data_IF_938991449680
#
_entry.id   IF_938991449680
#
_cell.length_a   1.000
_cell.length_b   1.000
_cell.length_c   1.000
_cell.angle_alpha   90.00
_cell.angle_beta   90.00
_cell.angle_gamma   90.00
#
_symmetry.space_group_name_H-M   'P 1'
#
loop_
_entity.id
_entity.type
_entity.pdbx_description
1 polymer ?
#
# COMPACT_ATOMS: atom_id res chain seq x y z
N UNK A 1 44.68 -6.93 1.61
CA UNK A 1 43.53 -7.15 2.10
C UNK A 1 42.75 -5.92 1.99
N UNK A 2 41.26 -6.49 1.28
CA UNK A 2 40.24 -5.41 1.36
C UNK A 2 39.49 -6.31 2.42
N UNK A 3 38.82 -5.29 3.44
CA UNK A 3 38.57 -5.58 4.33
C UNK A 3 36.67 -4.89 3.69
N UNK A 4 36.64 -6.08 3.25
CA UNK A 4 34.93 -6.22 2.93
C UNK A 4 33.90 -6.04 3.75
N UNK A 5 33.30 -4.64 4.12
CA UNK A 5 32.34 -4.51 4.90
C UNK A 5 31.33 -5.24 4.97
N UNK A 6 30.78 -6.29 5.75
CA UNK A 6 29.80 -7.31 5.38
C UNK A 6 28.24 -6.34 5.52
N UNK A 7 28.02 -5.78 4.74
CA UNK A 7 26.93 -5.11 5.00
C UNK A 7 25.40 -6.32 4.87
N UNK A 8 24.73 -6.33 5.72
CA UNK A 8 23.26 -7.08 5.09
C UNK A 8 22.05 -6.40 4.89
N UNK A 9 21.75 -7.02 3.99
CA UNK A 9 20.58 -6.31 3.27
C UNK A 9 19.18 -6.98 4.04
N UNK A 10 18.22 -6.31 4.31
CA UNK A 10 16.63 -6.70 4.44
C UNK A 10 15.74 -6.36 3.74
N UNK A 11 14.32 -6.57 3.56
CA UNK A 11 13.39 -6.40 2.41
C UNK A 11 12.83 -6.39 3.66
N UNK A 12 12.38 -5.41 3.60
CA UNK A 12 10.96 -4.89 4.69
C UNK A 12 9.35 -4.88 4.25
N UNK A 13 8.99 -6.00 3.68
CA UNK A 13 7.54 -6.24 2.96
C UNK A 13 6.81 -6.97 3.89
N UNK A 14 5.28 -7.11 3.53
CA UNK A 14 4.44 -7.83 4.93
C UNK A 14 4.70 -9.32 3.78
N UNK A 15 4.00 -9.90 4.73
CA UNK A 15 3.68 -11.48 3.95
C UNK A 15 3.11 -12.00 3.05
N UNK A 16 1.85 -10.78 2.12
CA UNK A 16 1.25 -11.25 1.68
C UNK A 16 1.25 -10.54 0.10
N UNK A 17 2.28 -11.50 -0.63
CA UNK A 17 2.34 -10.29 -1.92
C UNK A 17 0.77 -10.65 -2.79
N UNK A 18 0.06 -9.63 -2.92
CA UNK A 18 -0.80 -9.46 -4.35
C UNK A 18 -0.66 -7.94 -5.04
N UNK A 19 -1.54 -8.53 -6.38
CA UNK A 19 -1.76 -7.66 -7.48
C UNK A 19 -2.12 -6.12 -7.58
N UNK A 20 -1.39 -5.13 -7.93
CA UNK A 20 -1.63 -3.99 -7.16
C UNK A 20 -2.95 -3.82 -7.52
N UNK A 21 -3.85 -4.38 -8.62
CA UNK A 21 -4.93 -3.61 -8.64
C UNK A 21 -6.21 -4.30 -7.81
N UNK A 22 -5.90 -5.59 -7.11
CA UNK A 22 -6.10 -5.86 -5.79
C UNK A 22 -6.05 -5.13 -4.97
N UNK A 23 -4.83 -4.79 -4.33
CA UNK A 23 -4.69 -4.02 -2.70
C UNK A 23 -5.70 -2.65 -3.22
N UNK A 24 -5.34 -1.83 -4.38
CA UNK A 24 -6.71 -0.84 -4.56
C UNK A 24 -7.93 -1.40 -4.44
N UNK A 25 -8.25 -2.08 -5.13
CA UNK A 25 -9.60 -2.69 -4.97
C UNK A 25 -10.41 -3.15 -3.50
N UNK A 26 -9.66 -3.29 -2.82
CA UNK A 26 -9.24 -3.53 -1.44
C UNK A 26 -9.67 -2.54 -0.50
N UNK A 27 -8.32 -1.23 -1.02
CA UNK A 27 -8.87 0.01 -0.06
C UNK A 27 -9.49 0.95 -0.29
N UNK A 28 -10.24 1.20 -1.97
CA UNK A 28 -11.31 1.78 -2.20
C UNK A 28 -13.10 0.61 -1.43
N UNK A 29 -13.08 -0.61 -1.62
CA UNK A 29 -13.98 -0.87 -0.69
C UNK A 29 -14.17 -0.34 0.90
N UNK A 30 -12.88 -0.44 1.63
CA UNK A 30 -12.66 -0.40 2.83
C UNK A 30 -13.08 1.78 3.15
N UNK A 31 -12.76 2.24 1.84
CA UNK A 31 -13.60 4.10 2.26
C UNK A 31 -15.13 3.74 1.78
N UNK A 32 -15.26 3.23 0.79
CA UNK A 32 -16.79 2.83 0.67
C UNK A 32 -17.51 3.15 1.54
N UNK A 33 -17.32 1.80 2.41
CA UNK A 33 -18.09 1.18 4.01
C UNK A 33 -17.76 2.52 4.94
N UNK A 34 -16.55 2.79 4.92
CA UNK A 34 -16.38 3.71 6.30
C UNK A 34 -16.90 5.08 5.90
N UNK A 35 -16.92 5.42 4.49
CA UNK A 35 -17.33 7.00 4.52
C UNK A 35 -18.55 7.29 3.06
N UNK A 36 -19.69 6.28 3.17
CA UNK A 36 -20.55 6.30 1.91
C UNK A 36 -20.61 7.67 1.06
N UNK A 37 -20.87 8.70 2.21
CA UNK A 37 -20.85 10.41 1.70
C UNK A 37 -19.86 10.91 0.67
N UNK A 38 -18.88 10.52 1.37
CA UNK A 38 -17.34 11.17 0.48
C UNK A 38 -17.19 10.85 -0.80
N UNK A 39 -17.80 9.47 -1.73
CA UNK A 39 -18.02 9.37 -3.22
C UNK A 39 -19.18 9.76 -3.56
N UNK A 40 -18.89 11.11 -3.90
CA UNK A 40 -20.05 11.00 -4.48
C UNK A 40 -19.74 10.77 -6.08
N UNK A 41 -19.19 10.75 -6.42
CA UNK A 41 -18.56 10.57 -8.02
C UNK A 41 -17.64 8.93 -8.50
N UNK A 42 -18.08 8.11 -8.40
CA UNK A 42 -17.27 7.15 -8.71
C UNK A 42 -15.95 7.63 -9.66
N UNK A 43 -15.10 7.19 -8.87
CA UNK A 43 -13.78 7.38 -10.27
C UNK A 43 -14.02 6.27 -10.51
N UNK A 44 -13.86 6.55 -11.58
CA UNK A 44 -13.73 5.32 -13.09
C UNK A 44 -12.40 5.40 -13.24
N UNK A 45 -12.02 3.85 -12.53
CA UNK A 45 -10.27 3.83 -13.34
C UNK A 45 -10.88 3.49 -14.36
N UNK A 46 -11.11 4.65 -15.44
CA UNK A 46 -10.90 4.45 -16.82
C UNK A 46 -9.75 4.69 -17.32
N UNK A 47 -9.09 4.17 -17.37
CA UNK A 47 -7.60 4.52 -18.81
C UNK A 47 -8.19 5.14 -19.95
N UNK A 48 -9.59 6.18 -19.82
CA UNK A 48 -9.70 6.94 -20.90
C UNK A 48 -9.28 8.03 -20.67
N UNK A 49 -8.31 8.27 -21.46
CA UNK A 49 -7.33 9.68 -21.62
C UNK A 49 -6.06 9.43 -22.32
N UNK A 50 -5.15 8.09 -22.77
CA UNK A 50 -4.45 7.99 -23.08
C UNK A 50 -4.67 6.93 -24.38
N UNK A 51 -5.08 7.58 -25.61
CA UNK A 51 -4.26 7.39 -27.00
C UNK A 51 -2.74 7.09 -27.23
N UNK A 52 -2.24 6.01 -27.70
CA UNK A 52 -1.08 6.30 -28.35
C UNK A 52 0.25 6.54 -26.96
N UNK A 53 0.23 5.61 -26.48
CA UNK A 53 1.61 5.40 -25.83
C UNK A 53 1.61 3.69 -25.28
N UNK A 54 2.47 2.91 -25.71
CA UNK A 54 2.90 1.58 -24.75
C UNK A 54 2.57 1.83 -23.40
N UNK A 55 1.32 1.52 -22.73
CA UNK A 55 1.64 1.12 -21.72
C UNK A 55 2.80 0.72 -20.77
N UNK A 56 3.46 0.52 -20.51
CA UNK A 56 4.75 0.42 -20.00
C UNK A 56 4.03 -0.22 -18.44
N UNK A 57 3.21 -1.27 -18.45
CA UNK A 57 3.22 -1.77 -17.16
C UNK A 57 4.24 -2.00 -16.18
N UNK A 58 4.02 -1.58 -15.03
CA UNK A 58 5.23 -1.63 -14.19
C UNK A 58 5.96 -2.91 -13.96
N UNK A 59 6.62 -3.67 -13.76
CA UNK A 59 6.19 -5.18 -13.53
C UNK A 59 6.48 -5.27 -12.50
N UNK A 60 5.71 -6.23 -11.75
CA UNK A 60 4.89 -6.85 -10.21
C UNK A 60 5.89 -8.08 -10.04
N UNK A 61 6.54 -7.74 -8.27
CA UNK A 61 7.27 -8.33 -7.78
C UNK A 61 6.83 -9.28 -6.78
N UNK A 62 7.38 -10.30 -6.38
CA UNK A 62 7.58 -11.21 -5.12
C UNK A 62 8.42 -10.96 -4.22
N UNK A 63 8.49 -10.89 -3.16
CA UNK A 63 9.55 -10.01 -2.27
C UNK A 63 9.68 -11.15 -1.46
N UNK A 64 10.77 -11.74 -1.04
CA UNK A 64 11.06 -12.36 0.89
C UNK A 64 11.35 -11.82 1.53
N UNK A 65 10.42 -11.84 3.14
CA UNK A 65 11.52 -11.15 4.20
C UNK A 65 11.47 -12.24 4.83
N UNK A 66 11.68 -13.12 4.62
CA UNK A 66 12.42 -14.26 5.86
C UNK A 66 13.07 -13.63 6.45
N UNK A 67 14.03 -13.25 5.90
CA UNK A 67 15.75 -12.54 6.68
C UNK A 67 15.19 -11.67 7.48
N UNK A 68 14.29 -10.60 7.46
CA UNK A 68 14.09 -9.92 8.47
C UNK A 68 13.04 -10.57 9.52
N UNK A 69 12.42 -11.75 9.54
CA UNK A 69 11.79 -12.03 10.71
C UNK A 69 12.93 -13.45 11.20
N UNK A 70 13.78 -13.94 10.22
CA UNK A 70 14.46 -15.36 10.96
C UNK A 70 16.04 -14.53 11.72
N UNK A 71 16.56 -13.56 11.18
CA UNK A 71 17.53 -12.53 11.83
C UNK A 71 17.64 -11.87 12.52
N UNK A 72 16.41 -11.22 12.40
CA UNK A 72 16.49 -9.86 13.43
C UNK A 72 14.93 -10.26 14.21
N UNK A 73 14.58 -11.15 14.29
CA UNK A 73 13.27 -11.50 15.04
C UNK A 73 11.91 -10.81 14.77
N UNK A 74 11.59 -9.93 13.79
CA UNK A 74 10.82 -8.85 13.58
C UNK A 74 9.46 -9.70 13.60
N UNK A 75 8.17 -9.08 14.07
CA UNK A 75 6.83 -9.42 14.30
C UNK A 75 5.77 -8.69 13.43
N UNK A 76 5.30 -8.95 12.43
CA UNK A 76 4.54 -7.57 11.77
C UNK A 76 3.51 -7.75 12.47
N UNK A 77 3.22 -6.31 12.80
CA UNK A 77 1.71 -6.07 13.30
C UNK A 77 1.17 -6.38 12.54
N UNK A 78 0.94 -5.85 11.08
CA UNK A 78 0.25 -6.28 9.76
C UNK A 78 1.01 -6.95 8.94
N UNK A 79 0.75 -7.94 8.97
CA UNK A 79 1.79 -9.31 8.03
C UNK A 79 0.82 -9.09 6.50
N UNK A 80 -0.40 -8.75 6.82
CA UNK A 80 -1.10 -8.35 5.26
C UNK A 80 -1.43 -7.25 4.55
N UNK A 81 -1.85 -6.75 3.30
CA UNK A 81 -1.89 -5.78 3.02
C UNK A 81 -3.63 -5.07 3.69
N UNK A 82 -4.63 -6.26 3.69
CA UNK A 82 -5.44 -5.88 4.23
C UNK A 82 -5.37 -5.53 5.95
N UNK A 83 -4.78 -6.52 6.78
CA UNK A 83 -4.86 -5.97 8.09
C UNK A 83 -4.28 -4.64 7.76
N UNK A 84 -3.27 -3.99 7.30
CA UNK A 84 -2.60 -2.71 7.73
C UNK A 84 -3.48 -1.48 7.21
N UNK A 85 -4.18 -1.97 5.61
CA UNK A 85 -5.07 -0.74 5.60
C UNK A 85 -6.13 -0.31 6.28
N UNK A 86 -7.16 -1.84 6.87
CA UNK A 86 -7.79 -1.89 7.73
C UNK A 86 -7.55 -0.75 9.04
N UNK A 87 -6.40 -1.12 9.64
CA UNK A 87 -6.21 -0.36 10.76
C UNK A 87 -5.68 0.83 10.35
N UNK A 88 -5.19 1.51 8.79
CA UNK A 88 -5.53 2.79 8.89
C UNK A 88 -6.66 3.67 8.70
N UNK A 89 -8.00 2.83 8.16
CA UNK A 89 -8.99 2.98 8.47
C UNK A 89 -10.04 3.69 9.33
N UNK A 90 -9.32 2.15 10.40
CA UNK A 90 -9.99 2.08 11.77
C UNK A 90 -9.20 3.25 12.63
N UNK A 91 -8.17 3.75 12.61
CA UNK A 91 -7.52 4.76 12.89
C UNK A 91 -7.75 6.14 12.36
N UNK A 92 -8.15 5.86 10.92
CA UNK A 92 -8.53 7.53 10.73
C UNK A 92 -9.98 8.14 11.19
N UNK A 93 -9.36 9.51 11.95
CA UNK A 93 -10.56 10.26 12.66
C UNK A 93 -10.86 11.45 11.19
N UNK A 94 -11.96 11.30 10.38
CA UNK A 94 -12.68 11.57 9.70
C UNK A 94 -12.61 13.18 10.04
N UNK A 95 -13.10 13.63 11.41
CA UNK A 95 -12.94 15.20 11.61
C UNK A 95 -11.51 15.53 12.27
N UNK A 96 -10.94 16.18 12.20
CA UNK A 96 -9.67 16.82 12.80
C UNK A 96 -9.08 17.63 11.30
N UNK A 97 -9.14 18.84 11.78
CA UNK A 97 -8.62 20.17 11.26
C UNK A 97 -8.23 19.89 10.03
N UNK A 98 -9.04 20.45 8.67
CA UNK A 98 -8.61 20.87 7.69
C UNK A 98 -8.94 22.43 8.16
N UNK A 99 -7.34 23.14 8.21
CA UNK A 99 -7.12 24.62 8.37
C UNK A 99 -7.96 25.39 7.27
N UNK A 100 -8.29 26.19 6.98
CA UNK A 100 -9.31 27.10 6.22
C UNK A 100 -8.46 26.96 5.21
N UNK A 101 -8.51 25.85 3.88
CA UNK A 101 -8.14 26.28 2.67
C UNK A 101 -8.63 27.72 1.94
N UNK A 102 -7.46 28.56 2.36
CA UNK A 102 -7.22 30.10 2.29
C UNK A 102 -5.96 29.85 1.66
N UNK A 103 -5.64 29.75 0.63
CA UNK A 103 -4.58 29.71 -0.04
C UNK A 103 -4.53 30.64 -1.37
#
# INVERSE_FOLDING_TARGET
MSIGCTRKTFNVVDDDPAPRAEVFAFARSLIERRYPDLITESIEVNSSGLDSQERIIPAEKRVSNARLKQELGVKLLHPTYRSGLQSIIDSWQAERNLPDRNW
#
